data_IF_063384754039
#
_entry.id   IF_063384754039
#
_cell.length_a   1.000
_cell.length_b   1.000
_cell.length_c   1.000
_cell.angle_alpha   90.00
_cell.angle_beta   90.00
_cell.angle_gamma   90.00
#
_symmetry.space_group_name_H-M   'P 1'
#
loop_
_entity.id
_entity.type
_entity.pdbx_description
1 polymer ?
#
# COMPACT_ATOMS: atom_id res chain seq x y z
N UNK A 1 -10.60 -9.64 -10.28
CA UNK A 1 -10.40 -8.81 -9.05
C UNK A 1 -11.39 -8.93 -7.99
N UNK A 2 -11.02 -9.80 -6.63
CA UNK A 2 -12.02 -9.97 -6.02
C UNK A 2 -11.65 -8.92 -4.51
N UNK A 3 -12.70 -8.29 -4.06
CA UNK A 3 -12.55 -6.70 -2.88
C UNK A 3 -13.57 -7.66 -1.71
N UNK A 4 -12.67 -7.53 -0.61
CA UNK A 4 -13.54 -8.28 0.56
C UNK A 4 -13.51 -6.38 1.22
N UNK A 5 -15.52 -6.07 0.96
CA UNK A 5 -15.63 -4.68 2.14
C UNK A 5 -16.63 -5.17 3.33
N UNK A 6 -16.72 -4.15 4.04
CA UNK A 6 -17.37 -4.90 5.13
C UNK A 6 -17.93 -3.45 4.90
N UNK A 7 -18.92 -3.03 5.25
CA UNK A 7 -20.22 -1.92 5.70
C UNK A 7 -20.46 -1.64 7.33
N UNK A 8 -20.28 -0.53 8.26
CA UNK A 8 -21.25 -0.97 9.21
C UNK A 8 -21.43 0.66 9.92
N UNK A 9 -22.61 0.98 10.45
CA UNK A 9 -22.84 2.35 11.09
C UNK A 9 -22.35 2.79 12.15
N UNK A 10 -22.58 2.13 12.86
CA UNK A 10 -21.57 2.41 14.52
C UNK A 10 -20.52 2.23 14.71
N UNK A 11 -19.69 3.38 14.68
CA UNK A 11 -17.93 3.55 15.13
C UNK A 11 -17.78 2.71 16.29
N UNK A 12 -18.61 1.93 17.26
CA UNK A 12 -18.02 1.17 18.32
C UNK A 12 -17.41 -0.56 17.62
N UNK A 13 -18.56 -0.48 15.78
CA UNK A 13 -17.46 -1.64 15.40
C UNK A 13 -16.78 -1.86 14.77
N UNK A 14 -16.16 -0.59 14.66
CA UNK A 14 -14.80 -0.46 13.37
C UNK A 14 -14.01 -1.56 14.20
N UNK A 15 -13.07 -1.71 15.54
CA UNK A 15 -12.59 -2.62 15.75
C UNK A 15 -12.51 -3.98 15.25
N UNK A 16 -13.68 -4.36 15.78
CA UNK A 16 -14.16 -5.55 15.15
C UNK A 16 -14.27 -5.63 13.74
N UNK A 17 -14.76 -5.11 13.12
CA UNK A 17 -15.27 -5.22 11.31
C UNK A 17 -13.80 -5.13 10.46
N UNK A 18 -12.77 -4.13 11.16
CA UNK A 18 -11.11 -4.12 10.31
C UNK A 18 -10.72 -5.71 10.84
N UNK A 19 -11.12 -5.71 12.26
CA UNK A 19 -10.21 -7.57 12.25
C UNK A 19 -10.65 -8.54 11.22
N UNK A 20 -12.08 -8.83 11.47
CA UNK A 20 -12.72 -9.73 10.40
C UNK A 20 -12.07 -9.31 9.35
N UNK A 21 -12.17 -8.31 8.27
CA UNK A 21 -11.81 -8.32 7.55
C UNK A 21 -10.15 -8.96 7.00
N UNK A 22 -9.74 -8.54 7.74
CA UNK A 22 -8.24 -8.63 8.15
C UNK A 22 -7.82 -10.28 8.06
N UNK A 23 -8.78 -10.97 9.18
CA UNK A 23 -8.68 -12.22 8.99
C UNK A 23 -8.95 -13.15 7.68
N UNK A 24 -10.28 -12.74 6.71
CA UNK A 24 -10.49 -13.23 5.70
C UNK A 24 -9.61 -12.77 4.75
N UNK A 25 -8.90 -11.64 5.00
CA UNK A 25 -7.78 -11.38 3.46
C UNK A 25 -6.63 -12.16 4.09
N UNK A 26 -6.08 -12.59 5.31
CA UNK A 26 -4.99 -13.67 5.41
C UNK A 26 -5.33 -15.21 5.22
N UNK A 27 -7.02 -15.35 5.12
CA UNK A 27 -7.42 -16.84 4.89
C UNK A 27 -6.98 -17.18 3.58
N UNK A 28 -7.73 -15.66 2.77
CA UNK A 28 -7.40 -16.19 1.12
C UNK A 28 -5.93 -15.90 0.71
N UNK A 29 -4.97 -15.93 1.62
CA UNK A 29 -3.73 -15.87 1.04
C UNK A 29 -2.67 -16.77 -0.05
N UNK A 30 -3.24 -18.18 0.34
CA UNK A 30 -3.10 -19.48 -0.54
C UNK A 30 -3.75 -19.79 -1.93
N UNK A 31 -4.64 -18.58 -1.78
CA UNK A 31 -5.17 -18.43 -3.67
C UNK A 31 -5.45 -17.50 -4.13
N UNK A 32 -4.81 -16.60 -3.79
CA UNK A 32 -4.79 -15.48 -4.77
C UNK A 32 -3.15 -15.37 -5.33
N UNK A 33 -3.16 -14.40 -5.94
CA UNK A 33 -1.48 -14.27 -6.30
C UNK A 33 -0.60 -13.91 -5.42
N UNK A 34 0.63 -14.65 -5.52
CA UNK A 34 1.90 -14.35 -4.70
C UNK A 34 3.38 -13.93 -5.62
N UNK A 35 4.00 -13.56 -4.54
CA UNK A 35 5.27 -13.22 -4.98
C UNK A 35 5.38 -11.82 -6.20
N UNK A 36 4.57 -10.81 -6.38
CA UNK A 36 4.21 -10.06 -4.92
C UNK A 36 2.41 -10.39 -4.60
N UNK A 37 1.71 -10.64 -3.63
CA UNK A 37 0.18 -10.36 -3.43
C UNK A 37 -0.07 -9.17 -4.08
N UNK A 38 -0.38 -9.02 -5.46
CA UNK A 38 -1.12 -7.80 -5.95
C UNK A 38 -2.35 -7.33 -5.23
N UNK A 39 -2.04 -5.79 -5.11
CA UNK A 39 -2.78 -5.03 -4.58
C UNK A 39 -3.67 -4.34 -5.79
N UNK A 40 -4.66 -3.44 -5.74
CA UNK A 40 -4.86 -2.21 -6.58
C UNK A 40 -5.12 -0.73 -5.91
N UNK A 41 -4.40 0.05 -6.21
CA UNK A 41 -3.94 1.36 -5.48
C UNK A 41 -5.31 2.36 -5.12
N UNK A 42 -6.35 2.10 -6.20
CA UNK A 42 -7.59 2.71 -5.55
C UNK A 42 -8.19 2.25 -4.27
N UNK A 43 -7.96 0.66 -3.88
CA UNK A 43 -8.91 0.53 -2.60
C UNK A 43 -7.70 0.57 -1.76
N UNK A 44 -6.86 1.60 -1.48
CA UNK A 44 -5.99 1.92 -0.66
C UNK A 44 -5.96 1.13 0.74
N UNK A 45 -4.76 0.28 0.91
CA UNK A 45 -3.95 -0.50 2.45
C UNK A 45 -3.27 -0.10 3.04
N UNK A 46 -3.66 0.87 4.47
CA UNK A 46 -2.10 1.03 5.04
C UNK A 46 -1.39 -0.35 5.82
N UNK A 47 -2.49 -1.28 5.49
CA UNK A 47 -1.99 -2.61 6.25
C UNK A 47 -0.47 -3.20 5.64
N UNK A 48 -0.63 -2.95 4.01
CA UNK A 48 0.45 -3.41 3.56
C UNK A 48 1.85 -3.37 3.69
N UNK A 49 1.78 -1.29 4.55
CA UNK A 49 3.01 -0.97 4.73
C UNK A 49 2.78 0.34 4.69
N UNK A 50 3.56 1.07 5.47
CA UNK A 50 3.43 2.92 5.13
C UNK A 50 4.76 3.29 5.34
N UNK A 51 4.80 4.44 4.54
CA UNK A 51 6.04 5.50 4.72
C UNK A 51 6.37 6.22 6.02
N UNK A 52 7.40 6.62 6.61
CA UNK A 52 7.84 7.42 8.16
C UNK A 52 7.49 8.96 7.41
N UNK A 53 7.39 9.33 8.86
CA UNK A 53 6.63 10.83 8.69
C UNK A 53 7.83 11.67 8.21
N UNK A 54 8.97 11.48 7.86
CA UNK A 54 10.05 12.60 7.58
C UNK A 54 11.15 11.73 6.14
N UNK A 55 11.41 10.72 6.37
CA UNK A 55 12.21 10.01 4.99
C UNK A 55 11.80 8.36 5.15
N UNK A 56 11.73 8.08 3.88
CA UNK A 56 11.01 7.19 3.80
C UNK A 56 11.81 6.48 2.71
N UNK A 57 12.81 5.06 3.01
CA UNK A 57 13.59 4.77 1.79
C UNK A 57 12.71 4.07 0.80
N UNK A 58 13.79 3.79 -0.55
CA UNK A 58 13.12 3.33 -1.43
C UNK A 58 12.81 2.03 -1.57
N UNK A 59 13.60 1.14 -0.40
CA UNK A 59 13.71 -0.28 0.23
C UNK A 59 12.24 -0.18 0.69
N UNK A 60 11.78 0.09 2.34
CA UNK A 60 10.69 0.24 2.72
C UNK A 60 9.66 0.72 1.86
N UNK A 61 9.38 1.74 0.91
CA UNK A 61 8.00 1.87 0.01
C UNK A 61 8.28 0.97 -0.94
N UNK A 62 9.10 0.03 -1.65
CA UNK A 62 9.15 -0.86 -2.57
C UNK A 62 8.09 -2.19 -2.05
N UNK A 63 8.28 -2.55 -0.49
CA UNK A 63 7.54 -3.09 0.06
C UNK A 63 5.97 -3.37 -0.14
N UNK A 64 5.47 -2.37 -0.08
CA UNK A 64 4.13 -1.97 -0.57
C UNK A 64 3.81 -1.72 -2.07
N UNK A 65 4.81 -0.79 -2.66
CA UNK A 65 4.79 -0.20 -3.75
C UNK A 65 4.95 -1.70 -5.02
N UNK A 66 5.31 -2.91 -5.03
CA UNK A 66 5.45 -4.15 -5.92
C UNK A 66 4.12 -4.52 -5.99
N UNK A 67 3.38 -4.58 -4.77
CA UNK A 67 2.16 -5.32 -4.64
C UNK A 67 1.15 -4.08 -5.56
N UNK A 68 1.14 -2.75 -5.52
CA UNK A 68 0.22 -1.73 -6.05
C UNK A 68 0.80 -1.85 -7.93
N UNK A 69 2.12 -1.94 -7.88
CA UNK A 69 2.65 -1.64 -9.32
C UNK A 69 3.51 -2.61 -9.83
N UNK A 70 3.59 -3.76 -9.33
CA UNK A 70 4.53 -4.82 -9.90
C UNK A 70 5.73 -3.75 -10.37
N UNK A 71 6.59 -4.74 -11.93
CA UNK A 71 7.57 -4.12 -12.12
C UNK A 71 7.51 -2.60 -12.90
N UNK A 72 6.58 -2.07 -12.54
CA UNK A 72 6.73 -0.71 -13.11
C UNK A 72 6.92 0.35 -11.65
N UNK A 73 7.15 0.26 -10.92
CA UNK A 73 7.73 0.54 -9.56
C UNK A 73 8.63 1.48 -9.88
N UNK A 74 9.54 0.70 -10.14
CA UNK A 74 11.10 1.59 -10.42
C UNK A 74 10.78 2.68 -11.09
N UNK A 75 9.92 2.22 -12.59
CA UNK A 75 10.26 3.38 -13.32
C UNK A 75 9.61 4.54 -12.65
N UNK A 76 8.62 4.53 -11.92
CA UNK A 76 7.52 5.55 -10.94
C UNK A 76 8.35 5.75 -9.91
N UNK A 77 9.69 5.22 -9.55
CA UNK A 77 10.24 5.98 -8.73
C UNK A 77 11.30 7.08 -9.39
N UNK A 78 11.40 6.66 -10.64
CA UNK A 78 12.65 7.62 -11.45
C UNK A 78 11.62 8.61 -11.66
N UNK A 79 10.86 8.69 -12.27
CA UNK A 79 9.96 9.56 -12.75
C UNK A 79 9.54 10.94 -11.25
N UNK A 80 8.94 10.26 -10.00
CA UNK A 80 8.90 11.01 -8.83
C UNK A 80 10.13 12.00 -8.58
N UNK A 81 11.42 10.90 -8.60
CA UNK A 81 13.02 11.90 -7.87
C UNK A 81 12.98 13.10 -9.05
N UNK A 82 12.39 12.75 -10.50
CA UNK A 82 12.67 14.05 -11.41
C UNK A 82 11.67 15.14 -11.46
N UNK A 83 10.24 14.32 -10.81
CA UNK A 83 9.38 15.76 -10.76
C UNK A 83 9.35 16.65 -9.32
N UNK A 84 9.50 15.83 -8.85
CA UNK A 84 9.50 16.46 -7.47
C UNK A 84 10.53 15.35 -6.51
N UNK A 85 12.01 16.10 -6.63
CA UNK A 85 13.12 15.50 -6.10
C UNK A 85 13.09 16.15 -4.58
N UNK A 86 12.42 16.98 -3.65
CA UNK A 86 12.00 17.50 -2.64
C UNK A 86 11.19 16.71 -1.66
N UNK A 87 10.40 15.57 -2.28
CA UNK A 87 8.92 15.17 -1.99
C UNK A 87 7.79 15.71 -1.29
N UNK A 88 7.83 17.34 -2.04
CA UNK A 88 6.56 18.39 -1.63
C UNK A 88 5.39 17.17 -1.54
N UNK A 89 4.67 16.55 -2.54
CA UNK A 89 3.88 15.83 -2.85
C UNK A 89 4.13 14.44 -2.27
N UNK A 90 3.37 14.30 -0.73
CA UNK A 90 3.49 12.73 -0.17
C UNK A 90 2.70 13.05 1.17
N UNK A 91 2.24 11.51 0.86
CA UNK A 91 1.77 11.02 1.96
C UNK A 91 2.04 9.39 2.28
N UNK A 92 1.02 8.84 3.03
CA UNK A 92 1.40 7.46 4.22
C UNK A 92 1.68 6.54 2.97
N UNK A 93 1.50 6.50 1.78
CA UNK A 93 2.00 5.30 0.71
C UNK A 93 2.21 6.45 -0.83
N UNK A 94 3.03 7.47 -0.41
CA UNK A 94 3.27 8.16 -1.80
C UNK A 94 4.74 7.21 -1.80
N UNK A 95 4.92 7.20 -3.51
CA UNK A 95 5.98 7.11 -4.25
C UNK A 95 7.28 7.99 -3.35
N UNK A 96 8.52 7.75 -3.12
CA UNK A 96 9.51 8.17 -2.78
C UNK A 96 10.16 8.47 -3.91
N UNK A 97 10.94 9.42 -3.75
CA UNK A 97 12.57 9.76 -4.67
C UNK A 97 13.32 8.89 -4.24
N UNK A 98 14.41 9.07 -5.00
CA UNK A 98 15.22 7.65 -4.60
C UNK A 98 16.55 8.48 -3.71
N UNK A 99 16.36 9.88 -3.11
CA UNK A 99 17.75 10.74 -2.40
C UNK A 99 17.04 10.29 -1.27
N UNK A 100 15.50 10.09 -0.87
CA UNK A 100 15.11 10.58 0.40
C UNK A 100 15.41 9.46 1.17
#
# INVERSE_FOLDING_TARGET
>A
MMHYGVNWGNIENSKRNIAWNRKLYRYMAKYVSKSPRAAYFNYRDLDLGVNNKRNTSYEQARVWGVKYFKNNFDRLVKVKTKIDPTNFFRNEQSIPPLLS
#
